data_IF_740467067470
#
_entry.id   IF_740467067470
#
_cell.length_a   1.000
_cell.length_b   1.000
_cell.length_c   1.000
_cell.angle_alpha   90.00
_cell.angle_beta   90.00
_cell.angle_gamma   90.00
#
_symmetry.space_group_name_H-M   'P 1'
#
loop_
_entity.id
_entity.type
_entity.pdbx_description
1 polymer ?
#
# COMPACT_ATOMS: atom_id res chain seq x y z
N UNK A 1 -75.30 16.54 -12.46
CA UNK A 1 -74.17 16.34 -12.96
C UNK A 1 -72.67 16.01 -11.70
N UNK A 2 -71.97 14.98 -12.14
CA UNK A 2 -71.07 14.39 -11.17
C UNK A 2 -69.98 15.22 -10.47
N UNK A 3 -69.34 14.96 -9.44
CA UNK A 3 -68.38 15.20 -8.64
C UNK A 3 -66.89 14.83 -8.98
N UNK A 4 -67.14 14.47 -10.04
CA UNK A 4 -65.63 13.30 -10.69
C UNK A 4 -64.24 14.23 -10.97
N UNK A 5 -64.75 15.85 -11.07
CA UNK A 5 -63.48 16.62 -11.43
C UNK A 5 -62.70 16.80 -9.64
N UNK A 6 -63.01 17.04 -8.96
CA UNK A 6 -62.55 17.09 -7.31
C UNK A 6 -61.67 15.70 -7.06
N UNK A 7 -62.17 14.67 -7.24
CA UNK A 7 -60.99 13.30 -6.59
C UNK A 7 -60.18 13.53 -7.57
N UNK A 8 -60.32 13.82 -9.17
CA UNK A 8 -58.87 13.41 -10.06
C UNK A 8 -57.41 14.90 -9.65
N UNK A 9 -58.56 16.36 -8.82
CA UNK A 9 -57.47 17.59 -8.51
C UNK A 9 -56.97 16.85 -6.94
N UNK A 10 -57.49 16.21 -6.10
CA UNK A 10 -56.88 15.83 -5.34
C UNK A 10 -55.76 14.61 -5.27
N UNK A 11 -56.61 14.04 -6.36
CA UNK A 11 -55.34 12.75 -6.67
C UNK A 11 -53.93 13.32 -7.07
N UNK A 12 -54.19 14.41 -7.87
CA UNK A 12 -53.07 14.96 -8.65
C UNK A 12 -52.36 15.89 -7.77
N UNK A 13 -52.47 16.73 -6.83
CA UNK A 13 -52.11 17.48 -5.42
C UNK A 13 -51.24 16.32 -5.08
N UNK A 14 -51.69 15.04 -4.16
CA UNK A 14 -51.39 14.08 -3.35
C UNK A 14 -49.73 13.93 -3.66
N UNK A 15 -49.77 13.11 -5.91
CA UNK A 15 -48.56 12.93 -6.00
C UNK A 15 -47.66 13.91 -6.58
N UNK A 16 -47.95 15.05 -6.86
CA UNK A 16 -46.92 16.24 -6.88
C UNK A 16 -46.38 16.26 -5.23
N UNK A 17 -47.52 16.25 -4.01
CA UNK A 17 -46.39 16.19 -2.50
C UNK A 17 -46.02 15.19 -2.28
N UNK A 18 -45.98 13.81 -2.92
CA UNK A 18 -45.06 12.49 -2.91
C UNK A 18 -44.07 12.80 -3.78
N UNK A 19 -43.97 13.18 -5.07
CA UNK A 19 -42.70 13.66 -5.41
C UNK A 19 -41.85 14.77 -4.94
N UNK A 20 -42.38 15.58 -4.43
CA UNK A 20 -41.93 16.70 -3.71
C UNK A 20 -40.78 16.41 -3.01
N UNK A 21 -41.25 15.51 -2.11
CA UNK A 21 -40.38 15.14 -0.94
C UNK A 21 -39.59 13.33 -1.22
N UNK A 22 -39.76 12.93 -1.98
CA UNK A 22 -38.91 11.59 -2.88
C UNK A 22 -38.06 12.26 -3.75
N UNK A 23 -38.26 13.17 -4.69
CA UNK A 23 -37.33 13.86 -5.67
C UNK A 23 -36.24 14.31 -4.82
N UNK A 24 -36.23 14.98 -3.14
CA UNK A 24 -35.20 15.42 -3.07
C UNK A 24 -34.28 14.64 -1.91
N UNK A 25 -34.83 13.20 -1.48
CA UNK A 25 -34.67 12.41 -1.43
C UNK A 25 -33.60 11.15 -2.03
N UNK A 26 -34.06 11.06 -3.02
CA UNK A 26 -33.59 10.27 -3.88
C UNK A 26 -31.75 11.00 -4.22
N UNK A 27 -32.05 12.24 -4.97
CA UNK A 27 -30.89 13.14 -5.23
C UNK A 27 -30.12 13.15 -4.22
N UNK A 28 -30.31 13.04 -2.53
CA UNK A 28 -29.39 12.87 -1.59
C UNK A 28 -28.82 11.68 -1.55
N UNK A 29 -29.42 10.16 -1.84
CA UNK A 29 -28.72 9.18 -1.79
C UNK A 29 -27.81 9.12 -2.82
N UNK A 30 -28.49 9.74 -4.02
CA UNK A 30 -27.41 9.57 -5.34
C UNK A 30 -25.67 10.02 -5.17
N UNK A 31 -26.08 11.57 -4.36
CA UNK A 31 -25.09 12.39 -3.73
C UNK A 31 -24.04 11.18 -3.14
N UNK A 32 -24.60 10.77 -1.90
CA UNK A 32 -24.01 9.81 -1.03
C UNK A 32 -23.08 9.13 -1.33
N UNK A 33 -23.89 7.96 -2.95
CA UNK A 33 -23.38 7.02 -3.70
C UNK A 33 -21.83 7.75 -4.27
N UNK A 34 -22.00 8.71 -5.19
CA UNK A 34 -21.00 9.11 -5.71
C UNK A 34 -19.67 9.69 -5.02
N UNK A 35 -19.98 9.70 -3.37
CA UNK A 35 -19.25 10.52 -2.34
C UNK A 35 -18.08 9.16 -2.15
N UNK A 36 -19.41 8.02 -1.51
CA UNK A 36 -18.41 6.79 -1.53
C UNK A 36 -17.63 6.56 -2.57
N UNK A 37 -17.96 6.34 -3.77
CA UNK A 37 -17.38 6.11 -4.71
C UNK A 37 -16.37 6.89 -5.23
N UNK A 38 -16.05 8.39 -4.76
CA UNK A 38 -14.62 9.03 -4.76
C UNK A 38 -14.21 8.16 -3.64
N UNK A 39 -14.92 8.01 -2.26
CA UNK A 39 -13.87 7.79 -1.43
C UNK A 39 -13.19 6.47 -1.91
N UNK A 40 -13.54 5.03 -2.30
CA UNK A 40 -12.95 4.07 -2.45
C UNK A 40 -12.09 4.39 -3.73
N UNK A 41 -12.60 5.12 -4.93
CA UNK A 41 -11.34 5.46 -5.50
C UNK A 41 -10.00 6.02 -5.38
N UNK A 42 -10.28 6.81 -4.53
CA UNK A 42 -8.81 7.66 -4.09
C UNK A 42 -8.13 6.21 -3.15
N UNK A 43 -9.09 5.51 -2.24
CA UNK A 43 -8.31 3.94 -1.20
C UNK A 43 -7.54 3.50 -2.55
N UNK A 44 -8.06 2.71 -3.71
CA UNK A 44 -7.33 2.14 -4.44
C UNK A 44 -6.26 2.47 -5.10
N UNK A 45 -6.34 3.86 -5.65
CA UNK A 45 -5.47 4.91 -6.08
C UNK A 45 -4.15 4.70 -5.14
N UNK A 46 -4.39 5.00 -3.72
CA UNK A 46 -3.42 4.80 -2.74
C UNK A 46 -2.46 3.46 -2.56
N UNK A 47 -3.75 2.55 -2.29
CA UNK A 47 -3.53 1.29 -2.37
C UNK A 47 -2.38 0.74 -3.86
N UNK A 48 -2.82 1.29 -4.90
CA UNK A 48 -2.27 0.71 -5.87
C UNK A 48 -0.68 1.39 -5.99
N UNK A 49 -0.12 2.88 -5.67
CA UNK A 49 0.96 3.35 -5.77
C UNK A 49 1.99 2.67 -4.00
N UNK A 50 0.81 2.27 -3.00
CA UNK A 50 1.96 1.62 -1.68
C UNK A 50 2.28 0.37 -2.63
N UNK A 51 1.96 -0.33 -3.28
CA UNK A 51 2.23 -1.37 -3.97
C UNK A 51 3.16 -1.52 -5.13
N UNK A 52 2.97 -0.54 -5.84
CA UNK A 52 3.82 -0.46 -6.50
C UNK A 52 5.40 0.46 -5.84
N UNK A 53 5.23 0.80 -5.04
CA UNK A 53 6.64 1.67 -4.24
C UNK A 53 7.12 0.51 -3.30
N UNK A 54 6.34 -0.58 -3.13
CA UNK A 54 6.95 -1.57 -2.23
C UNK A 54 7.94 -2.60 -3.45
N UNK A 55 6.91 -2.87 -4.32
CA UNK A 55 7.78 -4.00 -6.09
C UNK A 55 8.97 -2.89 -6.06
N UNK A 56 8.92 -1.71 -6.18
CA UNK A 56 10.00 -0.78 -6.81
C UNK A 56 11.05 -0.68 -5.74
N UNK A 57 10.64 -0.22 -4.79
CA UNK A 57 11.83 -0.48 -3.27
C UNK A 57 12.37 -1.79 -2.88
N UNK A 58 11.37 -3.23 -2.98
CA UNK A 58 12.31 -4.50 -3.43
C UNK A 58 13.38 -4.84 -4.02
N UNK A 59 13.03 -4.38 -5.36
CA UNK A 59 13.79 -4.50 -6.96
C UNK A 59 15.06 -3.79 -6.55
N UNK A 60 14.93 -2.41 -6.24
CA UNK A 60 16.14 -1.36 -5.84
C UNK A 60 16.74 -2.46 -5.02
N UNK A 61 16.42 -2.76 -3.89
CA UNK A 61 17.19 -3.63 -2.46
C UNK A 61 17.76 -4.96 -3.14
N UNK A 62 17.17 -5.62 -4.36
CA UNK A 62 17.91 -6.95 -5.12
C UNK A 62 18.77 -6.39 -6.24
N UNK A 63 18.42 -5.23 -6.88
CA UNK A 63 19.49 -4.77 -7.59
C UNK A 63 19.77 -3.58 -7.29
N UNK A 64 21.22 -3.51 -7.24
CA UNK A 64 21.92 -1.66 -6.63
C UNK A 64 21.70 -1.16 -8.37
N UNK A 65 22.02 -2.04 -9.79
CA UNK A 65 22.20 -1.01 -10.78
C UNK A 65 20.95 -0.59 -11.12
N UNK A 66 19.54 -1.21 -10.74
CA UNK A 66 18.07 -0.57 -11.19
C UNK A 66 18.54 0.90 -10.04
N UNK A 67 18.24 1.32 -9.26
CA UNK A 67 18.80 2.58 -8.70
C UNK A 67 19.80 3.30 -9.05
N UNK A 68 20.94 2.87 -9.76
CA UNK A 68 21.55 3.81 -10.13
C UNK A 68 20.97 4.24 -12.06
N UNK A 69 20.70 3.01 -12.35
CA UNK A 69 19.64 3.15 -14.05
C UNK A 69 18.75 4.41 -14.01
N UNK A 70 17.86 4.22 -12.90
CA UNK A 70 17.06 4.92 -12.25
C UNK A 70 17.31 7.14 -11.74
N UNK A 71 18.49 6.78 -11.24
CA UNK A 71 18.77 8.29 -10.76
C UNK A 71 19.56 8.77 -12.37
N UNK A 72 20.01 8.37 -13.25
CA UNK A 72 20.61 8.60 -14.30
C UNK A 72 19.88 8.42 -15.45
N UNK A 73 18.44 8.84 -15.80
CA UNK A 73 17.40 9.03 -16.18
C UNK A 73 17.59 7.87 -17.65
N UNK A 74 17.58 6.64 -16.94
CA UNK A 74 17.55 5.66 -17.44
C UNK A 74 18.56 4.48 -18.72
N UNK A 75 19.96 5.25 -18.37
CA UNK A 75 20.80 4.61 -19.15
C UNK A 75 21.56 4.12 -18.22
N UNK A 76 21.83 3.09 -19.31
CA UNK A 76 22.58 1.95 -18.41
C UNK A 76 24.09 2.11 -18.12
N UNK A 77 25.11 1.82 -17.04
CA UNK A 77 26.25 2.42 -17.78
C UNK A 77 27.18 1.36 -18.45
N UNK A 78 28.05 1.99 -19.01
CA UNK A 78 29.05 1.31 -19.97
C UNK A 78 30.07 0.36 -19.37
N UNK A 79 30.88 0.91 -18.14
CA UNK A 79 31.24 0.40 -17.56
C UNK A 79 30.94 -0.59 -16.29
N UNK A 80 31.38 -1.44 -16.30
CA UNK A 80 30.52 -2.57 -14.89
C UNK A 80 31.32 -1.89 -13.37
N UNK A 81 32.32 -1.36 -13.44
CA UNK A 81 32.79 -0.98 -12.33
C UNK A 81 31.67 0.45 -12.16
N UNK A 82 30.95 0.89 -12.42
CA UNK A 82 29.85 2.13 -12.07
C UNK A 82 28.93 1.36 -11.09
N UNK A 83 28.70 0.25 -10.71
CA UNK A 83 27.72 -0.57 -10.02
C UNK A 83 28.91 -1.61 -9.09
N UNK A 84 29.44 -1.47 -8.20
CA UNK A 84 30.09 -2.00 -7.12
C UNK A 84 29.28 -3.16 -6.50
N UNK A 85 29.12 -4.23 -6.84
CA UNK A 85 28.53 -5.05 -6.47
C UNK A 85 29.27 -5.67 -4.75
N UNK A 86 28.64 -5.43 -3.64
CA UNK A 86 29.69 -5.28 -2.44
C UNK A 86 28.50 -6.16 -1.67
N UNK A 87 29.44 -7.63 -1.43
CA UNK A 87 28.51 -8.88 -0.67
C UNK A 87 28.13 -8.07 0.91
N UNK A 88 26.85 -8.52 0.73
CA UNK A 88 26.57 -8.31 2.34
C UNK A 88 26.18 -6.89 2.18
N UNK A 89 25.97 -5.98 0.97
CA UNK A 89 25.76 -4.95 0.97
C UNK A 89 24.36 -4.12 2.13
N UNK A 90 23.34 -5.02 2.50
CA UNK A 90 22.47 -4.32 2.85
C UNK A 90 22.31 -5.21 4.23
N UNK A 91 23.23 -6.05 4.93
CA UNK A 91 23.10 -6.50 6.53
C UNK A 91 24.04 -5.44 7.19
N UNK A 92 25.00 -5.05 6.93
CA UNK A 92 26.30 -4.22 7.20
C UNK A 92 26.51 -2.89 6.93
N UNK A 93 25.81 -2.37 6.13
CA UNK A 93 25.83 -1.09 5.32
C UNK A 93 24.95 -0.23 5.41
N UNK A 94 23.43 -0.08 6.21
CA UNK A 94 22.09 0.70 6.15
C UNK A 94 21.79 1.01 4.83
N UNK A 95 22.31 0.76 3.88
CA UNK A 95 21.83 1.26 2.69
C UNK A 95 20.51 0.65 2.20
N UNK A 96 20.11 -0.61 2.51
CA UNK A 96 18.53 -0.85 2.97
C UNK A 96 17.64 0.07 3.95
N UNK A 97 18.27 0.74 5.10
CA UNK A 97 17.39 2.30 5.10
C UNK A 97 17.27 3.51 4.31
N UNK A 98 18.29 3.38 3.43
CA UNK A 98 18.48 4.44 2.82
C UNK A 98 16.96 4.45 1.64
N UNK A 99 17.41 3.45 1.11
CA UNK A 99 16.38 2.83 0.39
C UNK A 99 14.81 2.62 0.31
N UNK A 100 14.69 2.74 2.15
CA UNK A 100 13.69 2.67 2.47
C UNK A 100 13.08 4.53 2.76
N UNK A 101 14.00 5.04 2.89
CA UNK A 101 13.62 6.74 3.42
C UNK A 101 13.66 6.78 2.15
N UNK A 102 14.16 7.04 0.83
CA UNK A 102 14.00 7.18 -0.57
C UNK A 102 12.55 7.11 -1.12
N UNK A 103 12.30 5.74 -1.14
CA UNK A 103 10.57 4.95 -1.60
C UNK A 103 9.88 5.65 -0.64
N UNK A 104 10.03 6.05 0.53
CA UNK A 104 9.37 7.09 1.63
C UNK A 104 8.71 8.12 1.09
N UNK A 105 9.90 8.70 0.63
CA UNK A 105 9.89 10.27 0.46
C UNK A 105 8.77 10.43 -1.21
N UNK A 106 9.18 9.45 -2.02
CA UNK A 106 8.74 9.37 -3.17
C UNK A 106 7.10 9.21 -3.59
N UNK A 107 7.21 7.77 -2.31
CA UNK A 107 5.82 7.83 -2.30
C UNK A 107 4.82 9.08 -1.36
N UNK A 108 5.22 9.75 -0.28
CA UNK A 108 5.00 11.13 0.35
C UNK A 108 4.33 12.10 -0.81
N UNK A 109 5.73 12.56 -1.70
CA UNK A 109 5.24 13.05 -2.48
C UNK A 109 4.02 12.63 -4.15
N UNK A 110 4.36 11.74 -4.10
CA UNK A 110 2.67 11.11 -5.09
C UNK A 110 1.53 11.54 -4.30
N UNK A 111 1.23 10.78 -2.80
CA UNK A 111 0.20 10.68 -2.32
C UNK A 111 -0.25 12.40 -2.40
N UNK A 112 0.55 13.15 -1.90
CA UNK A 112 0.22 14.09 -1.58
C UNK A 112 0.04 15.23 -2.90
N UNK A 113 0.31 14.59 -4.25
CA UNK A 113 0.29 15.50 -5.24
C UNK A 113 -1.35 14.78 -5.93
N UNK A 114 -1.83 13.66 -5.40
CA UNK A 114 -3.21 13.09 -6.21
C UNK A 114 -4.35 13.92 -5.53
N UNK A 115 -4.99 14.37 -6.77
CA UNK A 115 -6.15 15.15 -6.42
C UNK A 115 -7.68 14.24 -6.74
N UNK A 116 -8.38 14.71 -6.04
CA UNK A 116 -9.79 14.36 -6.48
C UNK A 116 -10.81 14.57 -7.80
N UNK A 117 -11.15 13.22 -8.10
CA UNK A 117 -12.18 13.15 -9.42
C UNK A 117 -12.82 13.89 -9.52
N UNK A 118 -13.89 14.03 -8.69
CA UNK A 118 -15.69 15.02 -8.64
C UNK A 118 -15.52 15.76 -7.41
N UNK A 119 -15.10 15.61 -6.00
CA UNK A 119 -15.50 16.37 -5.12
C UNK A 119 -13.94 17.28 -4.42
N UNK A 120 -13.96 18.31 -4.61
CA UNK A 120 -12.86 18.89 -4.25
C UNK A 120 -12.95 19.23 -3.07
N UNK A 121 -11.65 18.44 -2.56
CA UNK A 121 -11.01 18.11 -0.86
C UNK A 121 -10.94 16.80 -0.61
N UNK A 122 -11.47 15.95 -0.94
CA UNK A 122 -11.61 14.18 -0.93
C UNK A 122 -10.33 13.42 -1.39
N UNK A 123 -9.33 14.12 -1.27
CA UNK A 123 -7.86 13.83 -1.45
C UNK A 123 -7.63 13.48 -0.23
N UNK A 124 -6.85 12.73 -0.33
CA UNK A 124 -6.07 11.62 0.92
C UNK A 124 -5.47 12.85 1.74
N UNK A 125 -5.30 12.84 2.86
CA UNK A 125 -4.44 13.79 4.11
C UNK A 125 -4.01 13.20 5.32
N UNK A 126 -2.90 13.70 6.03
CA UNK A 126 -2.57 13.69 6.72
C UNK A 126 -2.27 12.16 6.60
N UNK A 127 -1.45 11.82 4.97
CA UNK A 127 -0.97 10.69 5.03
C UNK A 127 0.30 10.40 5.77
N UNK A 128 0.19 9.36 6.67
CA UNK A 128 1.79 8.57 7.72
C UNK A 128 2.03 7.61 6.93
N UNK A 129 3.51 7.82 6.44
CA UNK A 129 3.68 6.54 5.54
C UNK A 129 4.96 5.47 6.05
N UNK A 130 5.20 4.37 6.09
CA UNK A 130 6.24 4.18 6.86
C UNK A 130 6.92 2.60 5.83
N UNK A 131 7.72 2.66 5.63
CA UNK A 131 8.51 1.41 4.87
C UNK A 131 9.97 1.39 5.56
N UNK A 132 9.66 0.39 5.85
CA UNK A 132 10.56 -0.77 6.94
C UNK A 132 11.25 -2.18 6.07
N UNK A 133 12.90 -2.07 5.44
CA UNK A 133 13.20 -3.31 5.05
C UNK A 133 13.17 -4.23 6.44
N UNK A 134 12.79 -5.31 6.14
CA UNK A 134 13.56 -6.46 7.21
C UNK A 134 14.60 -7.28 6.71
N UNK A 135 15.80 -6.94 6.56
CA UNK A 135 16.90 -7.84 6.27
C UNK A 135 17.05 -8.94 7.07
N UNK A 136 17.10 -9.91 6.37
CA UNK A 136 17.68 -11.41 7.11
C UNK A 136 18.46 -12.11 6.57
N UNK A 137 19.02 -12.80 7.20
CA UNK A 137 20.32 -13.63 6.17
C UNK A 137 19.23 -14.72 5.38
N UNK A 138 18.69 -15.32 5.99
CA UNK A 138 17.52 -16.12 4.64
C UNK A 138 16.53 -15.54 4.14
N UNK A 139 16.34 -14.80 4.75
CA UNK A 139 14.53 -14.22 4.18
C UNK A 139 14.51 -12.87 4.19
N UNK A 140 14.67 -11.65 3.27
CA UNK A 140 14.40 -10.50 3.53
C UNK A 140 13.48 -9.98 3.00
N UNK A 141 12.66 -8.74 3.52
CA UNK A 141 11.09 -8.65 2.93
C UNK A 141 11.25 -6.54 3.24
N UNK A 142 10.39 -6.45 2.22
CA UNK A 142 10.28 -4.89 2.02
C UNK A 142 8.64 -4.08 2.86
N UNK A 143 8.61 -3.81 3.96
CA UNK A 143 7.17 -3.82 4.64
C UNK A 143 6.83 -1.99 4.17
N UNK A 144 5.54 -2.00 3.25
CA UNK A 144 5.57 -0.39 3.14
C UNK A 144 3.80 -0.32 3.58
N UNK A 145 3.71 0.67 4.47
CA UNK A 145 2.43 0.91 4.80
C UNK A 145 2.24 2.23 4.73
N UNK A 146 0.48 2.74 4.63
CA UNK A 146 0.41 4.07 4.50
C UNK A 146 -1.17 3.92 5.49
N UNK A 147 -1.45 5.40 6.06
CA UNK A 147 -2.83 5.33 7.06
C UNK A 147 -2.67 6.92 6.53
N UNK A 148 -4.15 7.25 6.20
CA UNK A 148 -5.08 8.44 5.62
C UNK A 148 -6.09 8.62 6.14
N UNK A 149 -5.94 9.82 5.50
CA UNK A 149 -7.71 10.25 6.28
C UNK A 149 -8.68 10.77 5.03
N UNK A 150 -9.34 10.65 4.88
CA UNK A 150 -10.38 11.11 3.53
C UNK A 150 -11.19 11.84 4.14
N UNK A 151 -11.51 13.17 3.89
CA UNK A 151 -12.62 14.19 4.35
C UNK A 151 -13.78 14.24 3.16
N UNK A 152 -15.05 14.03 4.02
CA UNK A 152 -16.42 13.94 2.99
C UNK A 152 -16.66 15.36 3.49
N UNK A 153 -17.45 16.03 2.23
CA UNK A 153 -18.11 17.38 2.15
C UNK A 153 -19.13 17.47 2.59
N UNK A 154 -19.27 16.89 3.21
CA UNK A 154 -20.70 16.85 4.37
C UNK A 154 -20.34 17.47 5.58
N UNK A 155 -20.95 18.40 6.22
CA UNK A 155 -20.79 18.94 7.81
C UNK A 155 -21.67 18.24 8.46
N UNK A 156 -21.61 17.15 9.81
CA UNK A 156 -22.61 16.95 10.59
C UNK A 156 -23.68 17.78 10.97
N UNK A 157 -24.53 18.00 10.86
CA UNK A 157 -26.01 19.05 11.55
C UNK A 157 -25.78 19.46 12.90
N UNK A 158 -24.48 18.59 13.71
CA UNK A 158 -24.27 19.17 14.99
C UNK A 158 -23.11 19.46 15.34
N UNK A 159 -22.28 19.62 14.01
CA UNK A 159 -20.63 19.73 14.23
C UNK A 159 -20.34 20.52 13.16
N UNK A 160 -19.59 21.39 13.55
CA UNK A 160 -18.68 22.34 12.00
C UNK A 160 -17.50 21.62 11.73
N UNK A 161 -17.42 19.92 12.47
CA UNK A 161 -15.90 19.40 11.60
C UNK A 161 -16.48 18.31 10.42
N UNK A 162 -16.17 18.04 9.55
CA UNK A 162 -16.50 17.08 8.24
C UNK A 162 -15.80 16.17 8.72
N UNK A 163 -16.60 15.36 8.77
CA UNK A 163 -16.76 13.43 8.35
C UNK A 163 -15.67 13.25 7.82
N UNK A 164 -14.89 12.52 8.76
CA UNK A 164 -13.25 11.62 8.52
C UNK A 164 -13.43 10.69 8.20
N UNK A 165 -13.36 9.78 7.57
CA UNK A 165 -13.19 8.28 7.03
C UNK A 165 -11.29 8.16 7.22
N UNK A 166 -10.96 7.02 7.94
CA UNK A 166 -9.33 6.56 7.89
C UNK A 166 -9.31 5.39 7.55
N UNK A 167 -8.16 4.87 6.27
CA UNK A 167 -7.92 4.23 5.89
C UNK A 167 -6.54 4.03 6.13
N UNK A 168 -6.00 2.35 6.04
CA UNK A 168 -4.83 1.80 6.40
C UNK A 168 -4.58 0.67 5.24
N UNK A 169 -3.23 0.58 4.59
CA UNK A 169 -2.98 0.52 3.28
C UNK A 169 -1.65 -0.69 3.78
N UNK A 170 -1.08 -1.87 3.72
CA UNK A 170 -0.19 -2.08 3.76
C UNK A 170 0.37 -3.17 3.00
N UNK A 171 1.29 -3.34 2.39
CA UNK A 171 2.18 -4.55 2.12
C UNK A 171 3.47 -5.12 1.97
N UNK A 172 3.85 -6.01 2.05
CA UNK A 172 5.12 -6.97 2.16
C UNK A 172 5.57 -7.80 0.71
N UNK A 173 6.60 -6.94 0.23
CA UNK A 173 6.94 -7.37 -0.51
C UNK A 173 8.70 -8.19 -0.26
N UNK A 174 8.99 -9.72 -1.19
CA UNK A 174 9.92 -10.44 -0.53
C UNK A 174 11.38 -9.58 -1.20
N UNK A 175 12.50 -9.13 -0.81
CA UNK A 175 13.46 -8.92 -1.75
C UNK A 175 14.21 -10.57 -1.85
N UNK A 176 14.13 -10.68 -3.28
CA UNK A 176 14.69 -11.74 -3.74
C UNK A 176 16.53 -11.41 -4.25
N UNK A 177 17.49 -11.48 -3.59
CA UNK A 177 18.56 -11.70 -4.31
C UNK A 177 19.10 -13.11 -4.36
N UNK A 178 18.95 -13.85 -5.51
CA UNK A 178 19.58 -15.34 -5.57
C UNK A 178 21.03 -15.01 -5.41
N UNK A 179 21.69 -14.34 -5.70
CA UNK A 179 23.23 -14.43 -5.30
C UNK A 179 23.66 -14.30 -4.32
N UNK A 180 22.82 -13.45 -3.30
CA UNK A 180 23.14 -13.19 -1.98
C UNK A 180 22.62 -14.62 -1.34
N UNK A 181 21.65 -15.04 -1.47
CA UNK A 181 20.79 -16.24 -0.89
C UNK A 181 21.98 -17.16 -1.09
N UNK A 182 22.53 -17.72 -1.95
CA UNK A 182 23.12 -18.48 -2.63
C UNK A 182 24.28 -18.49 -1.18
N UNK A 183 25.18 -17.04 -1.52
CA UNK A 183 26.37 -16.79 -0.69
C UNK A 183 25.74 -16.82 1.14
N UNK A 184 24.64 -16.53 1.41
CA UNK A 184 24.71 -16.71 2.50
C UNK A 184 24.57 -17.99 3.33
N UNK A 185 23.84 -19.05 2.06
CA UNK A 185 23.49 -20.51 2.47
C UNK A 185 25.23 -21.56 2.75
N UNK A 186 26.06 -20.94 1.93
CA UNK A 186 27.54 -21.18 1.39
C UNK A 186 28.08 -21.00 2.90
N UNK A 187 28.16 -19.42 3.37
CA UNK A 187 28.69 -19.06 4.61
C UNK A 187 27.73 -19.67 5.85
N UNK A 188 26.80 -20.04 5.52
CA UNK A 188 25.90 -20.35 7.15
C UNK A 188 26.75 -22.04 6.72
N UNK A 189 26.43 -22.54 5.83
CA UNK A 189 27.22 -23.83 5.46
C UNK A 189 28.78 -24.27 6.09
N UNK A 190 29.47 -23.18 5.63
CA UNK A 190 30.72 -22.97 6.07
C UNK A 190 31.16 -23.27 7.94
N UNK A 191 30.15 -22.02 8.01
CA UNK A 191 30.39 -22.22 9.68
C UNK A 191 29.87 -23.23 10.26
N UNK A 192 28.58 -23.72 10.04
CA UNK A 192 28.36 -25.19 10.67
C UNK A 192 28.81 -26.65 10.65
N UNK A 193 29.72 -26.39 9.11
CA UNK A 193 30.49 -27.64 9.34
C UNK A 193 31.57 -27.31 9.85
N UNK A 194 32.67 -25.76 10.56
CA UNK A 194 33.17 -25.88 11.30
C UNK A 194 33.29 -26.10 12.74
N UNK A 195 31.92 -26.37 13.56
CA UNK A 195 31.29 -25.91 14.44
C UNK A 195 30.20 -27.61 14.49
N UNK A 196 30.51 -28.58 15.74
CA UNK A 196 30.16 -29.53 15.79
C UNK A 196 28.83 -29.45 16.40
N UNK A 197 29.04 -28.44 17.48
CA UNK A 197 27.45 -28.03 18.33
C UNK A 197 26.79 -27.34 17.48
N UNK A 198 27.02 -26.52 16.36
CA UNK A 198 25.97 -25.75 15.97
C UNK A 198 25.16 -26.37 14.50
N UNK A 199 26.27 -28.08 14.73
CA UNK A 199 26.01 -28.92 13.33
C UNK A 199 24.02 -29.69 14.21
N UNK A 200 24.34 -29.79 15.36
CA UNK A 200 23.45 -30.39 16.54
C UNK A 200 22.29 -29.70 16.43
N UNK A 201 22.50 -28.81 16.51
CA UNK A 201 21.33 -27.68 17.08
C UNK A 201 20.58 -27.35 15.27
N UNK A 202 21.35 -27.44 14.72
CA UNK A 202 20.72 -26.91 12.62
C UNK A 202 19.78 -28.74 12.86
N UNK A 203 20.47 -29.69 12.77
CA UNK A 203 19.49 -31.06 12.80
C UNK A 203 18.56 -31.04 13.34
N UNK A 204 18.12 -30.52 15.06
CA UNK A 204 17.31 -30.30 15.80
C UNK A 204 15.93 -29.12 14.96
N UNK A 205 16.73 -28.38 14.67
CA UNK A 205 15.78 -27.35 14.02
C UNK A 205 15.08 -27.41 12.70
N UNK A 206 15.96 -28.40 11.56
CA UNK A 206 15.72 -29.21 10.79
C UNK A 206 14.21 -30.43 10.64
N UNK A 207 14.65 -31.01 11.96
CA UNK A 207 13.85 -31.85 12.30
C UNK A 207 12.21 -31.41 12.74
N UNK A 208 12.04 -30.02 13.39
CA UNK A 208 11.77 -29.34 14.13
C UNK A 208 10.36 -28.65 12.39
N UNK A 209 11.15 -28.30 11.84
CA UNK A 209 10.79 -27.73 10.26
C UNK A 209 10.05 -28.55 9.56
N UNK A 210 10.40 -29.58 9.74
CA UNK A 210 10.00 -30.83 8.40
C UNK A 210 8.95 -31.54 9.52
N UNK A 211 8.82 -31.76 10.77
CA UNK A 211 7.40 -31.51 11.45
C UNK A 211 5.92 -30.44 11.53
N UNK A 212 6.94 -29.28 11.34
CA UNK A 212 5.68 -28.01 11.42
C UNK A 212 5.39 -28.42 9.29
N UNK A 213 5.93 -28.78 8.63
CA UNK A 213 5.59 -29.19 7.42
C UNK A 213 4.55 -30.02 6.52
N UNK A 214 4.82 -31.08 7.97
CA UNK A 214 3.75 -32.37 7.87
C UNK A 214 2.66 -31.84 8.64
N UNK A 215 1.84 -30.97 9.08
CA UNK A 215 0.62 -30.47 9.45
C UNK A 215 0.09 -29.64 9.25
N UNK A 216 0.52 -28.91 8.09
CA UNK A 216 0.31 -28.22 6.71
C UNK A 216 -0.59 -28.61 5.68
N UNK A 217 -0.09 -30.07 5.53
CA UNK A 217 -1.19 -30.90 4.72
C UNK A 217 -2.21 -31.98 4.89
#
# INVERSE_FOLDING_TARGET
MKPVRKEQAQSGAMTIMEAAFVFPIMFLVIVIMVMLGEAYYQHARVEYEVSHAAVSGAARCENPMLAYVQNNGNTVPTSPSAAKVVPYRYIFTGKAQQIGTDVESELTQKINSMKPLAFRGMSPKNASISVTPKLNVLVSSLRTSCEFDIELPVRMIFSEKRLKVHFSVGTVEPVGDPSEFVRNVSTVSDILERNEDAMKTFGEIKEAMNKLGRFTN
#
